data_IF_439838507009
#
_entry.id   IF_439838507009
#
_cell.length_a   1.000
_cell.length_b   1.000
_cell.length_c   1.000
_cell.angle_alpha   90.00
_cell.angle_beta   90.00
_cell.angle_gamma   90.00
#
_symmetry.space_group_name_H-M   'P 1'
#
loop_
_entity.id
_entity.type
_entity.pdbx_description
1 polymer ?
#
# COMPACT_ATOMS: atom_id res chain seq x y z
N UNK A 1 -39.17 -12.83 48.57
CA UNK A 1 -38.86 -12.11 47.66
C UNK A 1 -37.24 -11.53 47.13
N UNK A 2 -36.58 -12.06 48.49
CA UNK A 2 -35.11 -10.99 48.57
C UNK A 2 -34.12 -12.49 48.17
N UNK A 3 -34.40 -13.25 48.43
CA UNK A 3 -33.58 -14.46 48.31
C UNK A 3 -33.26 -14.52 46.79
N UNK A 4 -33.90 -14.81 46.14
CA UNK A 4 -34.04 -15.07 44.55
C UNK A 4 -33.40 -14.42 43.82
N UNK A 5 -33.37 -12.73 44.12
CA UNK A 5 -32.97 -11.56 44.17
C UNK A 5 -31.69 -11.35 44.10
N UNK A 6 -31.13 -11.75 45.46
CA UNK A 6 -29.73 -11.75 45.79
C UNK A 6 -28.86 -12.83 44.49
N UNK A 7 -29.56 -14.24 44.93
CA UNK A 7 -29.02 -15.40 43.87
C UNK A 7 -28.39 -15.34 42.85
N UNK A 8 -29.37 -14.15 41.54
CA UNK A 8 -29.36 -14.20 40.28
C UNK A 8 -28.01 -12.67 40.13
N UNK A 9 -28.48 -11.72 41.52
CA UNK A 9 -27.15 -10.78 41.58
C UNK A 9 -26.10 -10.89 41.89
N UNK A 10 -25.53 -12.31 42.21
CA UNK A 10 -24.29 -13.06 42.47
C UNK A 10 -23.94 -13.40 41.49
N UNK A 11 -24.81 -14.34 40.77
CA UNK A 11 -24.66 -14.92 39.63
C UNK A 11 -24.12 -14.09 38.13
N UNK A 12 -24.93 -12.92 37.87
CA UNK A 12 -24.20 -11.87 37.26
C UNK A 12 -23.19 -10.97 37.23
N UNK A 13 -22.67 -10.95 38.55
CA UNK A 13 -20.89 -10.78 39.18
C UNK A 13 -20.26 -11.27 38.77
N UNK A 14 -20.62 -12.76 39.22
CA UNK A 14 -19.74 -13.75 39.08
C UNK A 14 -19.12 -13.99 37.77
N UNK A 15 -20.15 -13.77 36.46
CA UNK A 15 -20.12 -13.90 34.78
C UNK A 15 -18.79 -12.58 34.85
N UNK A 16 -18.71 -11.67 34.83
CA UNK A 16 -18.23 -10.72 34.89
C UNK A 16 -16.97 -10.33 35.17
N UNK A 17 -16.94 -11.33 36.10
CA UNK A 17 -15.42 -11.53 37.01
C UNK A 17 -14.49 -12.22 35.86
N UNK A 18 -15.29 -13.27 35.51
CA UNK A 18 -13.92 -14.17 34.50
C UNK A 18 -13.78 -13.62 33.23
N UNK A 19 -14.75 -12.68 32.83
CA UNK A 19 -13.74 -12.30 31.61
C UNK A 19 -13.03 -11.20 31.60
N UNK A 20 -12.43 -10.88 32.61
CA UNK A 20 -11.25 -10.19 33.49
C UNK A 20 -9.87 -11.03 33.10
N UNK A 21 -9.88 -12.33 33.79
CA UNK A 21 -8.80 -13.22 33.67
C UNK A 21 -8.19 -13.35 32.41
N UNK A 22 -8.52 -13.27 31.35
CA UNK A 22 -8.00 -13.30 30.09
C UNK A 22 -7.33 -12.10 29.12
N UNK A 23 -8.00 -11.13 29.80
CA UNK A 23 -7.24 -9.92 29.15
C UNK A 23 -6.00 -9.67 30.37
N UNK A 24 -6.35 -9.86 31.77
CA UNK A 24 -5.42 -9.81 32.41
C UNK A 24 -3.73 -10.46 32.24
N UNK A 25 -3.81 -11.70 31.90
CA UNK A 25 -2.60 -12.79 31.04
C UNK A 25 -2.31 -12.21 30.18
N UNK A 26 -2.69 -11.16 29.43
CA UNK A 26 -1.94 -10.76 28.19
C UNK A 26 -1.39 -9.34 28.92
N UNK A 27 -1.85 -8.82 29.83
CA UNK A 27 -1.24 -7.31 30.26
C UNK A 27 -0.10 -7.87 31.30
N UNK A 28 -0.13 -8.80 32.08
CA UNK A 28 0.85 -9.47 32.81
C UNK A 28 1.68 -10.35 32.54
N UNK A 29 2.12 -10.31 30.92
CA UNK A 29 2.70 -11.22 29.96
C UNK A 29 3.17 -12.20 30.16
N UNK A 30 2.06 -12.88 30.71
CA UNK A 30 2.22 -14.53 30.66
C UNK A 30 1.53 -14.99 29.50
N UNK A 31 1.38 -14.63 28.06
CA UNK A 31 1.36 -15.23 27.25
C UNK A 31 2.64 -15.23 26.71
N UNK A 32 3.46 -15.89 26.00
CA UNK A 32 4.02 -15.92 24.90
C UNK A 32 4.03 -15.62 23.74
N UNK A 33 4.30 -14.23 23.52
CA UNK A 33 4.65 -13.35 22.01
C UNK A 33 5.60 -14.03 21.30
N UNK A 34 5.80 -14.72 20.56
CA UNK A 34 6.55 -15.25 19.25
C UNK A 34 6.71 -13.97 18.59
N UNK A 35 8.04 -13.99 18.35
CA UNK A 35 8.30 -12.83 17.22
C UNK A 35 7.92 -13.61 15.88
N UNK A 36 7.11 -13.09 14.88
CA UNK A 36 6.72 -13.63 13.37
C UNK A 36 7.73 -14.52 12.77
N UNK A 37 8.04 -15.76 12.51
CA UNK A 37 9.20 -16.27 12.05
C UNK A 37 8.75 -16.47 10.48
N UNK A 38 8.08 -15.43 9.94
CA UNK A 38 7.86 -15.61 8.62
C UNK A 38 8.47 -13.84 7.95
N UNK A 39 8.57 -13.09 9.42
CA UNK A 39 9.05 -12.18 9.15
C UNK A 39 10.70 -11.86 8.68
N UNK A 40 10.93 -11.96 7.43
CA UNK A 40 12.65 -11.58 7.24
C UNK A 40 12.75 -10.47 7.24
N UNK A 41 13.45 -9.72 8.41
CA UNK A 41 14.62 -8.76 8.25
C UNK A 41 15.73 -8.46 7.45
N UNK A 42 16.09 -8.39 6.15
CA UNK A 42 17.34 -8.12 5.84
C UNK A 42 17.88 -7.33 6.52
N UNK A 43 19.58 -7.99 6.42
CA UNK A 43 20.31 -7.21 7.26
C UNK A 43 20.67 -7.01 5.97
N UNK A 44 21.92 -5.81 6.10
CA UNK A 44 23.08 -5.38 5.42
C UNK A 44 24.08 -6.61 5.13
N UNK A 45 24.64 -6.69 3.90
CA UNK A 45 25.85 -7.94 3.96
C UNK A 45 26.92 -7.56 4.88
N UNK A 46 27.44 -7.98 5.65
CA UNK A 46 28.77 -7.85 6.23
C UNK A 46 29.96 -8.12 5.60
N UNK A 47 30.03 -6.59 4.99
CA UNK A 47 31.78 -6.17 4.04
C UNK A 47 32.45 -6.15 5.25
N UNK A 48 33.49 -6.72 5.48
CA UNK A 48 35.25 -6.30 6.42
C UNK A 48 35.66 -5.29 5.19
N UNK A 49 35.61 -3.78 5.92
CA UNK A 49 36.17 -3.03 5.45
C UNK A 49 37.62 -3.42 4.91
N UNK A 50 38.78 -3.02 3.76
CA UNK A 50 39.99 -3.16 3.87
C UNK A 50 40.57 -2.62 4.93
N UNK A 51 39.86 -1.68 5.64
CA UNK A 51 41.05 -0.50 6.95
C UNK A 51 40.32 -1.22 8.01
N UNK A 52 41.12 -1.97 8.61
CA UNK A 52 40.52 -2.50 9.93
C UNK A 52 41.15 -0.82 11.30
N UNK A 53 41.77 0.42 10.56
CA UNK A 53 41.82 1.03 11.83
C UNK A 53 40.68 2.19 11.85
N UNK A 54 39.71 1.38 12.14
CA UNK A 54 38.38 2.30 12.48
C UNK A 54 38.23 2.23 14.47
N UNK A 55 38.52 2.93 15.31
CA UNK A 55 38.51 2.65 16.73
C UNK A 55 37.24 2.15 16.71
N UNK A 56 37.08 1.19 17.45
CA UNK A 56 35.68 0.79 18.13
C UNK A 56 34.60 2.10 18.51
N UNK A 57 33.64 1.95 18.02
CA UNK A 57 32.44 2.74 18.21
C UNK A 57 32.13 2.75 19.89
N UNK A 58 32.23 3.87 20.29
CA UNK A 58 32.11 4.01 22.05
C UNK A 58 31.00 3.04 22.46
N UNK A 59 30.83 2.02 23.46
CA UNK A 59 29.54 1.27 23.80
C UNK A 59 28.43 2.31 24.51
N UNK A 60 27.05 2.35 23.23
CA UNK A 60 25.86 3.39 23.63
C UNK A 60 25.90 4.54 22.31
N UNK A 61 26.89 4.64 21.61
CA UNK A 61 26.89 5.67 20.18
C UNK A 61 25.70 4.93 19.05
N UNK A 62 24.64 5.64 18.56
CA UNK A 62 23.88 5.12 17.75
C UNK A 62 24.98 4.89 16.70
N UNK A 63 24.88 3.30 15.99
CA UNK A 63 25.21 3.10 15.22
C UNK A 63 25.15 3.47 13.76
N UNK A 64 25.99 3.87 13.28
CA UNK A 64 25.48 4.54 11.39
C UNK A 64 25.12 3.32 10.56
N UNK A 65 25.31 2.06 10.92
CA UNK A 65 24.76 1.50 9.90
C UNK A 65 23.21 1.06 10.14
N UNK A 66 22.78 1.41 11.83
CA UNK A 66 20.81 1.21 11.77
C UNK A 66 20.46 2.77 11.37
N UNK A 67 20.87 2.77 10.27
CA UNK A 67 19.66 3.25 9.13
C UNK A 67 18.33 2.98 9.78
N UNK A 68 16.79 3.68 9.71
CA UNK A 68 15.86 3.05 9.92
C UNK A 68 15.58 2.16 8.64
N UNK A 69 14.89 0.69 9.06
CA UNK A 69 14.60 0.87 7.46
C UNK A 69 13.75 1.26 6.78
N UNK A 70 12.53 2.09 7.51
CA UNK A 70 11.53 3.23 7.00
C UNK A 70 12.42 4.30 6.28
N UNK A 71 13.52 4.41 6.39
CA UNK A 71 13.96 5.82 5.92
C UNK A 71 14.88 4.60 4.48
N UNK A 72 15.60 3.80 4.94
CA UNK A 72 16.22 3.16 3.45
C UNK A 72 14.83 2.70 2.76
N UNK A 73 13.94 2.10 3.18
CA UNK A 73 12.89 1.65 2.18
C UNK A 73 12.43 2.69 1.37
N UNK A 74 11.91 3.64 2.25
CA UNK A 74 11.53 5.44 1.43
C UNK A 74 12.52 5.84 0.44
N UNK A 75 14.04 5.66 0.96
CA UNK A 75 15.20 6.32 -0.12
C UNK A 75 15.54 5.14 -1.91
N UNK A 76 15.18 3.52 -1.38
CA UNK A 76 15.10 3.16 -1.93
C UNK A 76 13.73 3.11 -3.04
N UNK A 77 12.53 3.02 -2.26
CA UNK A 77 11.02 3.19 -3.51
C UNK A 77 11.11 4.92 -3.89
N UNK A 78 11.38 5.54 -3.26
CA UNK A 78 11.02 7.39 -3.81
C UNK A 78 12.51 7.58 -4.23
N UNK A 79 13.64 6.89 -4.66
CA UNK A 79 14.88 7.50 -4.85
C UNK A 79 15.48 8.53 -3.46
N UNK A 80 16.69 8.69 -3.55
CA UNK A 80 17.49 10.26 -3.21
C UNK A 80 16.45 11.40 -3.62
N UNK A 81 15.75 11.87 -2.59
CA UNK A 81 15.52 13.08 -2.89
C UNK A 81 16.31 14.39 -2.47
N UNK A 82 17.72 14.20 -2.39
CA UNK A 82 18.62 15.19 -2.33
C UNK A 82 19.12 15.43 -3.85
N UNK A 83 17.91 16.70 -3.99
CA UNK A 83 18.04 17.56 -5.06
C UNK A 83 19.19 17.91 -6.02
N UNK A 84 19.37 16.92 -6.91
CA UNK A 84 20.17 16.31 -7.61
C UNK A 84 20.19 17.85 -8.52
N UNK A 85 21.17 18.89 -8.38
CA UNK A 85 21.38 20.32 -8.63
C UNK A 85 20.35 21.06 -9.82
N UNK A 86 19.33 21.20 -9.23
CA UNK A 86 18.11 21.81 -10.41
C UNK A 86 18.25 22.84 -10.49
N UNK A 87 18.63 23.10 -11.95
CA UNK A 87 18.41 24.24 -12.56
C UNK A 87 17.90 25.35 -12.51
N UNK A 88 18.58 26.50 -12.43
CA UNK A 88 17.52 27.80 -12.20
C UNK A 88 16.41 27.59 -12.88
N UNK A 89 16.17 27.37 -13.89
CA UNK A 89 15.29 27.10 -15.01
C UNK A 89 14.13 26.21 -14.15
N UNK A 90 14.09 25.18 -13.76
CA UNK A 90 13.33 24.35 -13.00
C UNK A 90 13.37 24.70 -11.94
N UNK A 91 14.00 25.48 -11.07
CA UNK A 91 13.43 26.53 -9.91
C UNK A 91 12.12 27.45 -10.01
N UNK A 92 13.04 28.60 -11.08
CA UNK A 92 11.78 29.13 -11.26
C UNK A 92 10.23 28.64 -12.15
N UNK A 93 10.17 27.77 -12.88
CA UNK A 93 9.33 26.77 -12.77
C UNK A 93 8.51 26.49 -12.10
N UNK A 94 9.15 25.93 -10.59
CA UNK A 94 8.65 25.02 -10.06
C UNK A 94 8.18 26.09 -8.91
N UNK A 95 8.60 27.15 -8.42
CA UNK A 95 7.73 28.37 -7.71
C UNK A 95 7.07 29.12 -8.45
N UNK A 96 6.78 29.51 -10.23
CA UNK A 96 5.75 29.66 -10.83
C UNK A 96 4.50 28.15 -10.54
N UNK A 97 4.77 27.28 -10.59
CA UNK A 97 3.91 26.36 -10.41
C UNK A 97 3.07 26.22 -8.58
N UNK A 98 3.54 27.19 -8.09
CA UNK A 98 3.55 27.46 -6.55
C UNK A 98 3.60 26.24 -5.81
N UNK A 99 4.87 25.22 -6.37
CA UNK A 99 5.22 24.27 -5.24
C UNK A 99 5.24 24.07 -4.14
N UNK A 100 5.91 25.59 -3.56
CA UNK A 100 6.43 25.87 -2.47
C UNK A 100 4.66 25.90 -1.40
N UNK A 101 3.69 26.23 -1.96
CA UNK A 101 2.76 26.40 -1.50
C UNK A 101 1.88 25.14 -0.63
N UNK A 102 2.21 23.91 -1.64
CA UNK A 102 1.41 23.09 -1.66
C UNK A 102 1.47 22.51 -0.01
N UNK A 103 -0.02 22.20 0.64
CA UNK A 103 -0.24 21.98 1.52
C UNK A 103 0.69 20.35 1.72
N UNK A 104 0.90 19.87 2.95
CA UNK A 104 2.02 18.87 3.12
C UNK A 104 0.95 17.57 3.55
N UNK A 105 -0.31 18.11 4.17
CA UNK A 105 -1.35 17.82 4.44
C UNK A 105 -2.63 17.16 3.58
N UNK A 106 -2.59 17.92 2.12
CA UNK A 106 -3.88 17.36 1.29
C UNK A 106 -3.59 16.32 0.75
N UNK A 107 -2.86 15.28 0.96
CA UNK A 107 -3.57 13.67 0.60
C UNK A 107 -4.25 13.20 1.88
N UNK A 108 -4.04 13.80 3.02
CA UNK A 108 -5.37 13.83 4.39
C UNK A 108 -6.46 14.08 3.97
N UNK A 109 -6.73 15.95 3.56
CA UNK A 109 -7.50 16.42 2.90
C UNK A 109 -8.40 15.55 1.65
N UNK A 110 -7.64 15.57 0.62
CA UNK A 110 -8.15 14.27 -0.12
C UNK A 110 -8.84 12.95 0.26
N UNK A 111 -8.19 12.43 1.13
CA UNK A 111 -8.44 11.09 1.77
C UNK A 111 -10.24 11.34 2.68
N UNK A 112 -10.23 12.54 3.31
CA UNK A 112 -11.36 12.74 4.09
C UNK A 112 -12.07 13.23 2.89
N UNK A 113 -11.99 13.66 2.04
CA UNK A 113 -12.98 14.40 1.12
C UNK A 113 -13.78 13.06 -0.02
N UNK A 114 -12.84 12.48 0.14
CA UNK A 114 -12.78 10.92 -1.32
C UNK A 114 -13.46 9.95 -0.19
N UNK A 115 -13.39 9.82 1.05
CA UNK A 115 -13.74 8.73 1.88
C UNK A 115 -14.84 8.14 1.23
N UNK A 116 -16.15 9.01 1.19
CA UNK A 116 -17.25 8.69 0.87
C UNK A 116 -17.51 8.04 -0.24
N UNK A 117 -16.71 8.37 -1.45
CA UNK A 117 -16.60 7.50 -2.86
C UNK A 117 -16.37 6.05 -2.68
N UNK A 118 -14.99 6.12 -2.00
CA UNK A 118 -14.33 4.29 -1.57
C UNK A 118 -15.96 3.38 -0.58
N UNK A 119 -16.53 4.15 0.03
CA UNK A 119 -17.57 3.48 0.83
C UNK A 119 -18.85 3.77 0.34
N UNK A 120 -18.93 4.67 -1.10
CA UNK A 120 -20.43 4.58 -1.34
C UNK A 120 -21.37 3.24 -2.34
N UNK A 121 -22.00 2.91 -0.88
CA UNK A 121 -22.91 1.64 -1.47
C UNK A 121 -23.58 2.15 -2.80
N UNK A 122 -24.28 1.06 -3.55
CA UNK A 122 -24.36 1.13 -4.61
C UNK A 122 -26.00 1.78 -4.56
N UNK A 123 -26.05 3.18 -5.51
CA UNK A 123 -27.29 3.80 -5.52
C UNK A 123 -28.89 2.84 -5.32
N UNK A 124 -29.68 3.11 -5.04
CA UNK A 124 -31.40 2.60 -4.90
C UNK A 124 -31.50 2.14 -6.40
N UNK A 125 -31.23 2.80 -7.32
CA UNK A 125 -31.35 2.89 -9.06
C UNK A 125 -30.78 1.90 -9.17
N UNK A 126 -29.39 1.86 -8.95
CA UNK A 126 -28.33 1.22 -9.37
C UNK A 126 -28.66 -0.64 -9.15
N UNK A 127 -29.21 -0.61 -7.90
CA UNK A 127 -29.80 -1.84 -7.33
C UNK A 127 -30.82 -2.35 -8.13
N UNK A 128 -31.91 -1.65 -8.59
CA UNK A 128 -33.31 -1.77 -9.33
C UNK A 128 -32.88 -2.12 -10.66
N UNK A 129 -32.19 -1.46 -11.01
CA UNK A 129 -31.40 -1.56 -12.84
C UNK A 129 -31.24 -2.86 -13.28
N UNK A 130 -29.50 -3.54 -11.96
CA UNK A 130 -29.23 -4.75 -12.14
C UNK A 130 -29.41 -5.34 -11.29
N UNK A 131 -31.00 -5.22 -10.29
CA UNK A 131 -31.38 -6.52 -9.65
C UNK A 131 -30.94 -7.88 -10.51
N UNK A 132 -30.94 -8.09 -11.60
CA UNK A 132 -31.00 -9.66 -12.13
C UNK A 132 -29.73 -9.71 -12.47
N UNK A 133 -28.81 -10.84 -12.14
CA UNK A 133 -27.78 -11.15 -12.35
C UNK A 133 -27.48 -11.91 -13.70
N UNK A 134 -27.62 -11.37 -14.75
CA UNK A 134 -27.55 -12.04 -16.23
C UNK A 134 -27.06 -10.86 -17.10
N UNK A 135 -26.77 -9.98 -17.22
CA UNK A 135 -26.97 -9.03 -18.31
C UNK A 135 -26.67 -7.25 -17.57
N UNK A 136 -25.82 -7.46 -16.69
CA UNK A 136 -24.79 -6.14 -16.43
C UNK A 136 -23.76 -6.03 -16.91
N UNK A 137 -23.43 -5.50 -18.37
CA UNK A 137 -22.38 -4.73 -18.78
C UNK A 137 -21.09 -4.71 -17.51
N UNK A 138 -20.46 -5.40 -17.57
CA UNK A 138 -19.00 -4.76 -16.17
C UNK A 138 -18.56 -4.31 -17.14
N UNK A 139 -18.86 -2.85 -17.20
CA UNK A 139 -17.89 -1.56 -17.20
C UNK A 139 -17.09 -2.53 -15.92
N UNK A 140 -15.96 -2.60 -16.34
CA UNK A 140 -14.61 -3.10 -15.05
C UNK A 140 -14.81 -1.99 -14.01
N UNK A 141 -15.74 -2.43 -12.88
CA UNK A 141 -15.19 -1.98 -12.00
C UNK A 141 -14.78 -2.79 -10.90
N UNK A 142 -12.86 -2.37 -10.68
CA UNK A 142 -12.12 -2.76 -9.92
C UNK A 142 -12.55 -3.50 -8.66
N UNK A 143 -12.59 -4.44 -8.93
CA UNK A 143 -12.47 -4.90 -6.86
C UNK A 143 -11.48 -4.16 -6.23
N UNK A 144 -12.08 -3.66 -4.90
CA UNK A 144 -11.36 -3.16 -4.00
C UNK A 144 -10.49 -4.05 -3.18
N UNK A 145 -9.70 -4.28 -3.25
CA UNK A 145 -8.92 -5.62 -2.57
C UNK A 145 -7.37 -6.09 -3.12
N UNK A 146 -6.27 -5.22 -2.67
CA UNK A 146 -4.93 -5.28 -2.94
C UNK A 146 -4.51 -4.63 -4.63
N UNK A 147 -3.72 -4.11 -4.99
CA UNK A 147 -3.19 -4.00 -6.10
C UNK A 147 -2.78 -4.95 -6.88
N UNK A 148 -3.20 -6.04 -6.19
CA UNK A 148 -2.69 -7.17 -7.09
C UNK A 148 -3.78 -7.52 -8.73
N UNK A 149 -2.76 -7.40 -10.09
CA UNK A 149 -3.79 -7.49 -10.94
C UNK A 149 -4.43 -8.96 -10.72
N UNK A 150 -5.67 -9.00 -11.29
CA UNK A 150 -6.15 -9.92 -11.20
C UNK A 150 -5.30 -11.45 -11.89
N UNK A 151 -5.13 -12.62 -11.73
CA UNK A 151 -5.00 -13.72 -12.23
C UNK A 151 -5.00 -13.59 -13.79
N UNK A 152 -4.22 -13.37 -14.72
CA UNK A 152 -4.13 -13.04 -15.94
C UNK A 152 -4.06 -14.82 -16.25
N UNK A 153 -5.87 -15.14 -16.90
CA UNK A 153 -5.77 -16.13 -17.84
C UNK A 153 -4.91 -16.41 -18.31
N UNK A 154 -3.86 -17.46 -18.78
CA UNK A 154 -3.02 -17.39 -20.20
C UNK A 154 -3.97 -17.91 -21.41
N UNK A 155 -4.71 -18.63 -21.18
CA UNK A 155 -5.69 -19.33 -21.90
C UNK A 155 -6.90 -18.59 -22.88
N UNK A 156 -7.24 -17.74 -21.89
CA UNK A 156 -8.19 -16.85 -22.37
C UNK A 156 -7.61 -15.84 -23.19
N UNK A 157 -6.22 -14.68 -23.03
CA UNK A 157 -5.87 -14.13 -23.32
C UNK A 157 -4.92 -14.95 -24.83
N UNK A 158 -4.53 -16.09 -24.99
CA UNK A 158 -4.31 -16.47 -25.88
C UNK A 158 -5.12 -16.68 -26.88
N UNK A 159 -6.99 -16.86 -26.62
CA UNK A 159 -7.66 -16.86 -27.96
C UNK A 159 -7.88 -15.93 -28.20
N UNK A 160 -8.24 -14.28 -27.56
CA UNK A 160 -8.02 -13.31 -27.65
C UNK A 160 -7.36 -12.75 -28.68
N UNK A 161 -5.75 -13.23 -28.42
CA UNK A 161 -5.17 -13.02 -29.40
C UNK A 161 -4.79 -13.65 -30.61
N UNK A 162 -5.29 -14.96 -30.92
CA UNK A 162 -5.49 -15.23 -31.90
C UNK A 162 -6.60 -14.86 -32.77
N UNK A 163 -8.02 -14.86 -31.76
CA UNK A 163 -9.14 -14.11 -32.49
C UNK A 163 -8.65 -12.94 -33.46
N UNK A 164 -8.19 -11.70 -32.60
CA UNK A 164 -7.39 -10.51 -33.40
C UNK A 164 -6.45 -10.86 -34.74
N UNK A 165 -5.59 -11.74 -34.18
CA UNK A 165 -4.29 -11.94 -34.91
C UNK A 165 -4.25 -12.94 -36.39
N UNK A 166 -5.61 -13.76 -35.69
CA UNK A 166 -5.82 -15.10 -37.31
C UNK A 166 -4.30 -16.01 -37.30
N UNK A 167 -4.04 -16.06 -36.27
CA UNK A 167 -2.84 -16.86 -36.25
C UNK A 167 -1.78 -16.40 -37.19
N UNK A 168 -2.10 -15.15 -37.33
CA UNK A 168 -0.19 -14.54 -38.11
C UNK A 168 0.60 -13.85 -37.45
N UNK A 169 2.05 -14.52 -37.96
CA UNK A 169 2.99 -13.40 -37.16
C UNK A 169 2.82 -12.11 -37.48
N UNK A 170 2.95 -11.15 -36.19
CA UNK A 170 2.91 -9.73 -36.29
C UNK A 170 4.09 -9.10 -35.81
N UNK A 171 4.67 -8.27 -37.38
CA UNK A 171 5.76 -7.92 -37.26
C UNK A 171 5.80 -6.58 -37.13
N UNK A 172 5.53 -5.86 -36.18
CA UNK A 172 5.98 -4.44 -35.90
C UNK A 172 6.87 -4.01 -36.36
N UNK A 173 7.08 -3.69 -37.54
CA UNK A 173 8.38 -2.74 -38.29
C UNK A 173 7.53 -0.96 -38.03
N UNK A 174 8.76 -0.34 -37.50
CA UNK A 174 8.65 1.17 -37.69
C UNK A 174 8.67 1.71 -39.32
N UNK A 175 8.12 2.17 -39.78
CA UNK A 175 7.95 2.67 -41.35
C UNK A 175 8.76 3.85 -41.17
N UNK A 176 10.54 3.58 -41.91
CA UNK A 176 11.32 4.80 -41.48
C UNK A 176 11.05 5.25 -42.44
N UNK A 177 10.29 6.63 -42.04
CA UNK A 177 9.54 7.62 -42.98
C UNK A 177 10.87 8.85 -42.95
N UNK A 178 11.03 9.06 -43.98
CA UNK A 178 11.99 10.08 -44.45
C UNK A 178 11.67 11.50 -44.73
N UNK A 179 10.44 11.60 -43.93
CA UNK A 179 9.65 12.82 -43.77
C UNK A 179 9.38 13.25 -42.52
N UNK A 180 9.89 14.30 -41.83
CA UNK A 180 10.01 15.03 -40.34
C UNK A 180 8.28 15.31 -40.64
N UNK A 181 7.61 14.29 -39.50
CA UNK A 181 6.45 15.33 -39.46
C UNK A 181 6.49 16.00 -38.07
N UNK A 182 5.81 17.35 -38.55
CA UNK A 182 5.82 18.78 -37.84
C UNK A 182 4.64 18.35 -36.90
N UNK A 183 4.78 18.26 -35.36
CA UNK A 183 3.38 18.41 -34.99
C UNK A 183 2.87 19.72 -35.40
N UNK A 184 1.53 19.69 -35.88
CA UNK A 184 0.55 21.22 -35.86
C UNK A 184 0.78 21.40 -36.78
N UNK A 185 0.59 21.56 -38.26
CA UNK A 185 0.39 21.81 -39.35
C UNK A 185 -0.70 20.97 -40.03
#
# INVERSE_FOLDING_TARGET
MSLNRVIVATALIGMVGLTGCASSRKALGMTKVTPDEFRVVSKAPLVVPPDYSLRPPAPGEPRPQELQPESAARTALLGRRDAEARSDGEKMLVAKAGADKADPLIRYVVDDEGGDLAHKEKSFADKVMFWKDGKANAAATAAAGDNVAAPIDPASEAAKIREVTGDKPVIIARERSTRIKLPGL
#
